data_IF_738254404071
#
_entry.id   IF_738254404071
#
_cell.length_a   1.000
_cell.length_b   1.000
_cell.length_c   1.000
_cell.angle_alpha   90.00
_cell.angle_beta   90.00
_cell.angle_gamma   90.00
#
_symmetry.space_group_name_H-M   'P 1'
#
loop_
_entity.id
_entity.type
_entity.pdbx_description
1 polymer ?
#
# COMPACT_ATOMS: atom_id res chain seq x y z
N UNK A 1 -26.09 25.23 45.83
CA UNK A 1 -26.71 26.66 45.24
C UNK A 1 -27.20 25.85 43.71
N UNK A 2 -28.06 26.03 43.28
CA UNK A 2 -28.82 25.96 41.93
C UNK A 2 -28.19 25.53 41.38
N UNK A 3 -28.80 24.29 40.44
CA UNK A 3 -29.40 24.36 39.39
C UNK A 3 -29.43 24.48 37.93
N UNK A 4 -29.19 24.04 37.02
CA UNK A 4 -29.77 24.34 35.75
C UNK A 4 -29.05 23.59 34.28
N UNK A 5 -29.50 23.47 32.74
CA UNK A 5 -30.62 22.92 32.70
C UNK A 5 -30.37 22.49 31.10
N UNK A 6 -30.99 21.15 30.95
CA UNK A 6 -31.82 20.79 29.67
C UNK A 6 -31.58 21.75 28.12
N UNK A 7 -31.10 21.15 27.03
CA UNK A 7 -32.23 20.96 26.22
C UNK A 7 -31.38 19.51 24.98
N UNK A 8 -31.96 18.78 24.71
CA UNK A 8 -33.04 18.61 23.73
C UNK A 8 -33.11 19.06 22.03
N UNK A 9 -32.83 18.60 20.88
CA UNK A 9 -33.28 16.66 20.55
C UNK A 9 -33.38 16.98 19.28
N UNK A 10 -33.47 15.83 18.63
CA UNK A 10 -33.88 15.63 16.89
C UNK A 10 -33.85 13.90 16.86
N UNK A 11 -34.99 13.33 16.65
CA UNK A 11 -35.30 12.18 16.31
C UNK A 11 -36.15 12.74 15.04
N UNK A 12 -35.71 11.89 13.82
CA UNK A 12 -36.75 11.90 12.60
C UNK A 12 -36.49 10.53 11.60
N UNK A 13 -37.28 9.84 12.40
CA UNK A 13 -37.81 8.62 11.65
C UNK A 13 -39.23 8.81 10.60
N UNK A 14 -38.69 8.61 8.90
CA UNK A 14 -39.77 8.77 8.33
C UNK A 14 -39.72 7.13 7.48
N UNK A 15 -40.41 6.18 7.24
CA UNK A 15 -40.47 5.08 6.77
C UNK A 15 -41.60 5.45 5.66
N UNK A 16 -41.45 4.82 4.42
CA UNK A 16 -42.41 4.05 4.08
C UNK A 16 -42.17 2.91 2.84
N UNK A 17 -43.10 2.11 2.53
CA UNK A 17 -42.73 1.14 1.34
C UNK A 17 -43.31 1.77 -0.04
N UNK A 18 -42.85 0.78 -0.85
CA UNK A 18 -43.96 1.02 -2.08
C UNK A 18 -43.36 -0.27 -2.82
N UNK A 19 -43.85 -1.36 -2.94
CA UNK A 19 -44.86 -2.36 -3.69
C UNK A 19 -44.88 -1.70 -4.89
N UNK A 20 -44.92 -2.49 -6.08
CA UNK A 20 -45.66 -2.42 -7.46
C UNK A 20 -45.28 -4.02 -7.89
N UNK A 21 -46.47 -4.52 -7.75
CA UNK A 21 -46.75 -5.98 -8.53
C UNK A 21 -47.19 -5.51 -9.88
N UNK A 22 -47.14 -6.25 -11.04
CA UNK A 22 -48.18 -6.77 -11.98
C UNK A 22 -48.40 -6.03 -13.42
N UNK A 23 -48.24 -6.86 -14.63
CA UNK A 23 -49.21 -6.22 -15.80
C UNK A 23 -48.75 -7.36 -16.56
N UNK A 24 -49.19 -8.35 -16.74
CA UNK A 24 -49.51 -9.73 -17.63
C UNK A 24 -51.13 -9.15 -17.95
N UNK A 25 -50.95 -8.49 -19.78
CA UNK A 25 -51.70 -9.55 -20.86
C UNK A 25 -50.79 -9.31 -21.84
N UNK A 26 -50.53 -9.74 -23.11
CA UNK A 26 -51.36 -11.07 -23.86
C UNK A 26 -51.93 -10.23 -25.07
N UNK A 27 -51.88 -11.17 -26.78
CA UNK A 27 -51.59 -12.32 -26.69
C UNK A 27 -51.36 -12.42 -28.33
N UNK A 28 -51.15 -13.63 -28.97
CA UNK A 28 -50.80 -13.77 -30.38
C UNK A 28 -50.23 -14.42 -31.46
N UNK A 29 -50.47 -15.64 -31.37
CA UNK A 29 -50.44 -16.40 -32.62
C UNK A 29 -49.44 -16.73 -33.40
N UNK A 30 -48.64 -17.49 -33.44
CA UNK A 30 -48.26 -18.60 -34.60
C UNK A 30 -47.53 -18.52 -35.98
N UNK A 31 -46.37 -18.51 -36.18
CA UNK A 31 -46.11 -18.54 -37.61
C UNK A 31 -44.80 -19.17 -37.59
N UNK A 32 -44.33 -20.31 -38.40
CA UNK A 32 -42.83 -21.01 -38.34
C UNK A 32 -41.90 -20.41 -39.43
N UNK A 33 -40.30 -19.73 -38.79
CA UNK A 33 -39.74 -19.61 -40.04
C UNK A 33 -38.64 -19.58 -39.37
N UNK A 34 -37.83 -20.42 -39.67
CA UNK A 34 -36.54 -21.04 -39.56
C UNK A 34 -35.22 -20.10 -38.94
N UNK A 35 -33.94 -21.08 -38.34
CA UNK A 35 -33.28 -20.72 -37.33
C UNK A 35 -32.16 -19.59 -38.61
N UNK A 36 -32.39 -18.29 -38.44
CA UNK A 36 -30.69 -17.85 -38.39
C UNK A 36 -30.10 -17.84 -37.17
N UNK A 37 -29.22 -18.74 -37.87
CA UNK A 37 -28.20 -18.73 -36.82
C UNK A 37 -26.65 -17.89 -36.68
N UNK A 38 -27.30 -17.00 -36.01
CA UNK A 38 -26.67 -15.90 -35.73
C UNK A 38 -25.84 -16.28 -34.68
N UNK A 39 -24.83 -17.08 -34.75
CA UNK A 39 -23.57 -17.25 -33.44
C UNK A 39 -23.59 -15.44 -33.37
N UNK A 40 -24.38 -14.65 -32.00
CA UNK A 40 -23.55 -14.05 -31.11
C UNK A 40 -22.40 -14.75 -30.47
N UNK A 41 -20.97 -14.06 -31.04
CA UNK A 41 -20.31 -14.39 -30.02
C UNK A 41 -20.36 -13.43 -28.80
N UNK A 42 -21.10 -14.69 -27.63
CA UNK A 42 -21.27 -13.67 -26.77
C UNK A 42 -19.72 -13.09 -26.44
N UNK A 43 -19.38 -11.97 -26.17
CA UNK A 43 -18.32 -11.59 -25.46
C UNK A 43 -17.42 -12.27 -24.82
N UNK A 44 -16.19 -12.91 -24.67
CA UNK A 44 -15.48 -13.77 -24.18
C UNK A 44 -15.15 -13.36 -22.88
N UNK A 45 -16.07 -13.84 -21.72
CA UNK A 45 -16.09 -13.22 -20.91
C UNK A 45 -14.50 -12.84 -20.45
N UNK A 46 -13.94 -12.03 -20.24
CA UNK A 46 -12.83 -11.58 -19.99
C UNK A 46 -12.59 -12.50 -18.57
N UNK A 47 -11.19 -12.94 -18.72
CA UNK A 47 -10.89 -14.32 -17.70
C UNK A 47 -10.60 -13.27 -15.74
N UNK A 48 -11.33 -13.90 -15.38
CA UNK A 48 -11.10 -12.96 -14.20
C UNK A 48 -9.70 -12.14 -13.81
N UNK A 49 -9.84 -10.88 -13.46
CA UNK A 49 -8.74 -10.46 -12.71
C UNK A 49 -8.18 -10.90 -11.53
N UNK A 50 -8.76 -11.90 -10.70
CA UNK A 50 -8.19 -12.31 -9.59
C UNK A 50 -9.15 -13.37 -9.30
N UNK A 51 -8.70 -14.05 -8.58
CA UNK A 51 -9.22 -15.42 -7.46
C UNK A 51 -8.93 -16.02 -6.25
N UNK A 52 -9.98 -16.05 -5.41
CA UNK A 52 -9.52 -16.85 -4.10
C UNK A 52 -8.79 -18.41 -4.14
N UNK A 53 -7.59 -18.69 -3.60
CA UNK A 53 -7.33 -19.79 -3.96
C UNK A 53 -6.88 -20.58 -2.44
N UNK A 54 -6.92 -19.89 -1.25
CA UNK A 54 -6.86 -20.36 -0.20
C UNK A 54 -6.97 -19.83 0.95
N UNK A 55 -6.66 -20.35 2.05
CA UNK A 55 -6.15 -19.31 3.49
C UNK A 55 -5.87 -19.82 4.47
N UNK A 56 -5.24 -18.93 5.64
CA UNK A 56 -5.33 -19.86 6.64
C UNK A 56 -6.63 -20.23 7.57
N UNK A 57 -6.41 -21.93 8.54
CA UNK A 57 -7.49 -21.56 9.22
C UNK A 57 -7.38 -20.99 10.78
N UNK A 58 -8.45 -20.72 10.63
CA UNK A 58 -9.09 -19.77 12.26
C UNK A 58 -9.04 -18.29 12.94
N UNK A 59 -9.62 -17.61 13.02
CA UNK A 59 -9.92 -16.26 13.88
C UNK A 59 -9.72 -15.36 13.19
N UNK A 60 -8.75 -15.05 12.41
CA UNK A 60 -8.38 -13.87 11.56
C UNK A 60 -8.81 -14.34 9.71
N UNK A 61 -9.13 -13.53 9.12
CA UNK A 61 -9.46 -13.92 7.91
C UNK A 61 -8.74 -13.66 6.82
N UNK A 62 -7.51 -14.74 6.60
CA UNK A 62 -6.35 -14.94 6.03
C UNK A 62 -6.98 -15.36 4.61
N UNK A 63 -7.23 -14.58 3.77
CA UNK A 63 -6.79 -14.92 2.31
C UNK A 63 -5.85 -14.97 1.28
N UNK A 64 -6.10 -16.18 0.57
CA UNK A 64 -4.93 -15.83 -0.66
C UNK A 64 -5.85 -15.93 -1.63
N UNK A 65 -5.28 -14.48 -2.56
CA UNK A 65 -6.03 -14.32 -3.77
C UNK A 65 -4.60 -14.47 -4.86
N UNK A 66 -4.96 -15.44 -5.86
CA UNK A 66 -3.99 -15.17 -7.44
C UNK A 66 -4.92 -14.16 -7.48
N UNK A 67 -3.42 -13.05 -8.46
CA UNK A 67 -4.27 -12.16 -9.39
C UNK A 67 -3.65 -13.26 -11.13
N UNK A 68 -4.65 -12.14 -11.78
CA UNK A 68 -4.25 -12.51 -13.37
C UNK A 68 -2.82 -11.74 -13.97
N UNK A 69 -2.11 -12.33 -14.37
CA UNK A 69 -0.75 -11.60 -14.81
C UNK A 69 -1.43 -10.09 -15.51
N UNK A 70 -2.14 -10.49 -16.36
CA UNK A 70 -2.60 -9.28 -17.03
C UNK A 70 -2.94 -7.99 -16.04
N UNK A 71 -3.79 -8.56 -14.63
CA UNK A 71 -3.92 -7.46 -14.09
C UNK A 71 -2.38 -7.07 -13.10
N UNK A 72 -1.95 -7.94 -12.77
CA UNK A 72 -0.52 -7.90 -11.36
C UNK A 72 -0.55 -6.36 -11.50
N UNK A 73 -0.11 -5.68 -12.85
CA UNK A 73 0.00 -4.47 -12.61
C UNK A 73 -0.89 -3.56 -12.64
N UNK A 74 -1.97 -3.23 -12.48
CA UNK A 74 -3.41 -2.57 -12.28
C UNK A 74 -3.58 -2.96 -10.35
N UNK A 75 -3.03 -1.53 -9.97
CA UNK A 75 -3.68 -1.10 -8.63
C UNK A 75 -5.28 -1.57 -8.26
N UNK A 76 -6.09 -1.24 -9.33
CA UNK A 76 -7.48 -1.11 -9.19
C UNK A 76 -7.99 -2.65 -8.58
N UNK A 77 -7.28 -3.83 -9.25
CA UNK A 77 -7.47 -5.22 -9.14
C UNK A 77 -7.35 -5.81 -8.16
N UNK A 78 -6.32 -5.19 -7.12
CA UNK A 78 -6.23 -5.38 -5.99
C UNK A 78 -7.16 -4.93 -4.40
N UNK A 79 -7.19 -3.41 -5.25
CA UNK A 79 -8.49 -2.55 -4.24
C UNK A 79 -9.82 -3.32 -4.61
N UNK A 80 -10.26 -4.04 -5.76
CA UNK A 80 -11.90 -4.80 -6.00
C UNK A 80 -11.70 -6.13 -5.20
N UNK A 81 -10.76 -6.60 -5.57
CA UNK A 81 -10.32 -7.85 -4.52
C UNK A 81 -10.32 -7.37 -2.85
N UNK A 82 -9.79 -6.83 -2.65
CA UNK A 82 -9.78 -6.23 -1.23
C UNK A 82 -11.12 -5.95 -0.52
N UNK A 83 -12.31 -5.18 -1.33
CA UNK A 83 -13.70 -4.85 -1.04
C UNK A 83 -13.90 -6.05 -1.17
N UNK A 84 -14.24 -6.81 -1.94
CA UNK A 84 -14.77 -7.89 -2.49
C UNK A 84 -14.52 -8.80 -0.80
N UNK A 85 -13.46 -8.99 -0.46
CA UNK A 85 -12.81 -10.14 0.80
C UNK A 85 -12.75 -9.22 2.15
N UNK A 86 -12.87 -8.12 2.24
CA UNK A 86 -12.76 -7.43 3.30
C UNK A 86 -13.98 -6.69 3.86
N UNK A 87 -14.83 -6.93 3.56
CA UNK A 87 -15.90 -5.82 3.21
C UNK A 87 -16.07 -5.20 5.04
N UNK A 88 -15.56 -4.50 5.22
CA UNK A 88 -15.39 -3.41 6.40
C UNK A 88 -15.07 -3.80 7.51
N UNK A 89 -14.45 -5.41 7.86
CA UNK A 89 -14.27 -6.18 9.24
C UNK A 89 -12.60 -5.73 9.03
N UNK A 90 -12.23 -5.16 10.54
CA UNK A 90 -10.98 -5.27 11.24
C UNK A 90 -10.27 -6.66 11.59
N UNK A 91 -9.36 -6.09 10.71
CA UNK A 91 -8.39 -7.49 11.08
C UNK A 91 -8.10 -8.39 9.68
N UNK A 92 -8.82 -8.17 8.46
CA UNK A 92 -8.52 -8.71 7.11
C UNK A 92 -7.03 -8.79 6.89
N UNK A 93 -6.55 -9.91 6.41
CA UNK A 93 -5.10 -10.49 6.03
C UNK A 93 -5.47 -10.81 4.59
N UNK A 94 -4.56 -10.15 3.59
CA UNK A 94 -4.61 -10.73 2.24
C UNK A 94 -3.39 -10.90 1.70
N UNK A 95 -3.48 -12.08 1.29
CA UNK A 95 -1.72 -12.44 0.46
C UNK A 95 -2.42 -12.70 -1.30
N UNK A 96 -1.27 -11.76 -1.76
CA UNK A 96 -1.75 -11.65 -3.37
C UNK A 96 -0.47 -12.27 -3.94
N UNK A 97 -0.98 -13.75 -4.51
CA UNK A 97 0.36 -14.37 -5.58
C UNK A 97 0.05 -14.30 -6.99
N UNK A 98 0.78 -14.83 -7.97
CA UNK A 98 0.98 -15.13 -8.90
C UNK A 98 1.04 -16.70 -9.23
N UNK A 99 0.43 -16.74 -10.59
CA UNK A 99 0.32 -18.16 -11.30
C UNK A 99 1.64 -18.81 -11.19
N UNK A 100 2.01 -19.72 -10.24
CA UNK A 100 3.66 -20.83 -10.43
C UNK A 100 4.10 -20.46 -8.83
N UNK A 101 3.44 -19.02 -8.14
CA UNK A 101 4.31 -18.54 -6.88
C UNK A 101 3.72 -19.81 -5.81
N UNK A 102 4.81 -19.83 -5.05
CA UNK A 102 4.30 -21.07 -3.67
C UNK A 102 3.39 -20.51 -2.81
N UNK A 103 2.34 -20.89 -2.65
CA UNK A 103 1.14 -20.49 -1.86
C UNK A 103 0.91 -21.19 -0.73
N UNK A 104 1.17 -20.99 0.25
CA UNK A 104 0.50 -21.76 1.62
C UNK A 104 -0.11 -22.67 1.69
N UNK A 105 0.13 -23.55 2.28
CA UNK A 105 -1.40 -24.60 2.35
C UNK A 105 -2.23 -23.84 2.97
N UNK A 106 -3.96 -24.77 3.30
CA UNK A 106 -4.63 -24.66 3.99
C UNK A 106 -4.74 -25.07 5.12
N UNK A 107 -3.88 -24.33 5.91
CA UNK A 107 -3.65 -24.50 7.61
C UNK A 107 -3.88 -23.72 8.41
N UNK A 108 -4.09 -23.83 10.22
CA UNK A 108 -3.78 -23.50 10.91
C UNK A 108 -2.44 -22.31 11.22
N UNK A 109 -2.89 -20.99 11.43
CA UNK A 109 -1.75 -20.09 11.74
C UNK A 109 -0.60 -20.44 12.33
N UNK A 110 -0.68 -21.08 13.45
CA UNK A 110 -0.02 -21.55 14.75
C UNK A 110 1.17 -22.38 13.84
N UNK A 111 0.49 -23.08 12.64
CA UNK A 111 1.38 -24.40 11.67
C UNK A 111 2.09 -23.48 11.30
N UNK A 112 1.61 -22.74 10.29
CA UNK A 112 2.39 -21.81 9.40
C UNK A 112 3.36 -20.89 10.04
N UNK A 113 3.27 -20.76 11.30
CA UNK A 113 3.66 -19.84 12.03
C UNK A 113 5.18 -20.91 12.40
N UNK A 114 4.91 -21.81 12.77
CA UNK A 114 6.34 -22.82 13.36
C UNK A 114 6.93 -23.14 12.40
N UNK A 115 6.39 -23.30 10.57
CA UNK A 115 6.88 -23.87 9.31
C UNK A 115 7.89 -22.61 8.97
N UNK A 116 8.10 -21.48 9.87
CA UNK A 116 9.27 -20.57 9.37
C UNK A 116 7.75 -19.06 8.60
N UNK A 117 6.37 -19.36 8.39
CA UNK A 117 5.57 -18.07 7.79
C UNK A 117 5.65 -17.56 6.62
N UNK A 118 5.86 -16.69 6.60
CA UNK A 118 6.06 -15.33 5.13
C UNK A 118 7.60 -15.60 4.77
N UNK A 119 8.32 -15.97 5.36
CA UNK A 119 9.87 -16.09 5.51
C UNK A 119 9.84 -17.64 3.62
N UNK A 120 8.83 -18.03 4.05
CA UNK A 120 8.83 -19.20 3.01
C UNK A 120 8.38 -18.92 1.55
N UNK A 121 7.34 -17.77 1.79
CA UNK A 121 6.22 -17.37 0.99
C UNK A 121 6.47 -15.93 0.31
N UNK A 122 6.84 -15.80 -1.03
CA UNK A 122 6.84 -14.24 -0.92
C UNK A 122 5.32 -13.72 -1.96
N UNK A 123 4.43 -13.38 -1.79
CA UNK A 123 3.51 -12.46 -2.23
C UNK A 123 3.44 -11.62 -3.06
N UNK A 124 3.01 -10.95 -4.18
CA UNK A 124 3.41 -9.63 -4.69
C UNK A 124 2.94 -8.71 -3.81
N UNK A 125 1.51 -8.89 -3.53
CA UNK A 125 1.51 -7.86 -2.26
C UNK A 125 0.60 -8.65 -0.79
N UNK A 126 1.13 -7.51 0.37
CA UNK A 126 0.51 -8.36 1.35
C UNK A 126 -0.06 -6.95 2.31
N UNK A 127 -1.75 -7.52 2.32
CA UNK A 127 -2.97 -6.23 3.08
C UNK A 127 -2.84 -6.79 4.24
N UNK A 128 -2.35 -6.20 5.31
CA UNK A 128 -2.55 -5.85 6.82
C UNK A 128 -3.09 -4.98 7.54
N UNK A 129 -3.70 -4.78 8.48
CA UNK A 129 -4.29 -3.70 8.76
C UNK A 129 -4.14 -2.18 8.10
N UNK A 130 -5.42 -2.63 7.20
CA UNK A 130 -6.22 -1.80 6.48
C UNK A 130 -4.61 -0.82 5.74
N UNK A 131 -3.75 -1.34 5.39
CA UNK A 131 -3.01 -1.38 4.33
C UNK A 131 -2.26 -2.02 4.08
N UNK A 132 -1.48 -2.21 2.67
CA UNK A 132 -0.47 -2.81 1.89
C UNK A 132 1.28 -2.71 2.62
N UNK A 133 1.02 -3.56 3.12
CA UNK A 133 2.86 -3.70 4.06
C UNK A 133 3.73 -4.15 3.54
N UNK A 134 3.22 -5.16 2.17
CA UNK A 134 4.45 -5.45 1.41
C UNK A 134 3.98 -5.37 -0.13
N UNK A 135 4.74 -5.44 -1.13
CA UNK A 135 4.90 -4.43 -2.47
C UNK A 135 5.97 -5.09 -3.22
N UNK A 136 5.64 -5.75 -4.08
CA UNK A 136 6.72 -6.59 -5.02
C UNK A 136 6.47 -5.44 -6.17
N UNK A 137 6.94 -3.73 -6.29
CA UNK A 137 7.35 -3.36 -7.49
C UNK A 137 7.44 -3.71 -8.92
N UNK A 138 8.47 -5.08 -8.87
CA UNK A 138 8.48 -5.79 -10.02
C UNK A 138 7.22 -6.48 -10.91
N UNK A 139 6.73 -7.14 -9.95
CA UNK A 139 5.66 -7.90 -10.54
C UNK A 139 4.44 -7.54 -9.93
N UNK A 140 4.21 -6.30 -8.87
CA UNK A 140 3.27 -5.54 -8.92
C UNK A 140 2.90 -3.88 -9.53
N UNK A 141 4.14 -4.00 -10.02
CA UNK A 141 4.32 -2.86 -10.87
C UNK A 141 4.19 -1.57 -10.06
N UNK A 142 4.74 -0.29 -10.53
CA UNK A 142 5.10 1.10 -9.64
C UNK A 142 3.29 1.67 -9.35
N UNK A 143 2.83 2.08 -10.39
CA UNK A 143 1.34 2.60 -10.35
C UNK A 143 0.33 1.83 -9.52
N UNK A 144 0.26 2.83 -8.09
CA UNK A 144 -0.34 2.78 -7.63
C UNK A 144 -0.07 2.16 -6.64
N UNK A 145 1.66 1.47 -5.94
CA UNK A 145 2.11 0.73 -5.15
C UNK A 145 1.97 2.13 -3.87
N UNK A 146 1.94 1.50 -2.42
CA UNK A 146 1.94 2.17 -1.32
C UNK A 146 3.18 2.83 -1.11
N UNK A 147 3.23 4.50 -0.57
CA UNK A 147 4.36 4.97 -0.42
C UNK A 147 5.19 3.82 0.23
N UNK A 148 5.41 3.15 1.43
CA UNK A 148 6.40 2.64 1.92
C UNK A 148 6.66 1.21 0.71
N UNK A 149 6.34 1.10 -0.16
CA UNK A 149 7.31 0.15 -0.79
C UNK A 149 8.57 1.08 -1.82
N UNK A 150 8.16 2.25 -1.63
CA UNK A 150 9.94 2.68 -2.28
C UNK A 150 9.36 2.58 -4.08
N UNK A 151 8.44 1.95 -4.49
CA UNK A 151 8.89 1.53 -5.98
C UNK A 151 8.82 2.96 -6.81
N UNK A 152 9.41 3.26 -7.91
CA UNK A 152 10.05 3.76 -9.19
C UNK A 152 11.61 4.01 -8.97
N UNK A 153 11.82 4.72 -10.33
CA UNK A 153 13.50 4.65 -10.46
C UNK A 153 13.89 5.48 -9.58
N UNK A 154 15.04 5.22 -8.61
CA UNK A 154 15.84 5.88 -7.53
C UNK A 154 15.04 6.51 -6.53
N UNK A 155 13.90 5.90 -5.61
CA UNK A 155 13.11 6.73 -4.83
C UNK A 155 13.63 5.64 -3.62
N UNK A 156 14.19 4.73 -3.50
CA UNK A 156 14.59 4.00 -2.48
C UNK A 156 16.51 4.67 -2.02
N UNK A 157 17.00 4.76 -3.72
CA UNK A 157 18.03 5.58 -3.11
C UNK A 157 17.54 7.26 -2.84
N UNK A 158 17.03 8.01 -3.52
CA UNK A 158 16.53 8.90 -2.89
C UNK A 158 16.62 9.02 -1.22
N UNK A 159 15.34 8.50 -0.65
CA UNK A 159 15.37 7.87 0.20
C UNK A 159 16.18 7.81 1.47
N UNK A 160 16.95 6.88 0.88
CA UNK A 160 18.51 6.64 1.63
C UNK A 160 19.39 7.90 1.64
N UNK A 161 19.75 8.26 0.56
CA UNK A 161 20.41 9.67 0.65
C UNK A 161 19.76 10.37 1.51
N UNK A 162 18.66 10.95 1.64
CA UNK A 162 18.15 11.60 2.52
C UNK A 162 18.21 11.34 4.21
N UNK A 163 18.11 10.00 4.48
CA UNK A 163 18.34 9.35 5.64
C UNK A 163 19.85 9.72 6.23
N UNK A 164 20.86 9.60 4.96
CA UNK A 164 22.23 9.73 5.24
C UNK A 164 23.10 11.23 5.41
N UNK A 165 21.97 12.03 5.08
CA UNK A 165 22.34 13.52 5.19
C UNK A 165 21.94 13.82 6.20
N UNK A 166 20.74 13.13 6.96
CA UNK A 166 20.09 13.58 8.27
C UNK A 166 20.62 13.20 8.97
N UNK A 167 21.37 11.92 9.45
CA UNK A 167 22.05 11.19 10.04
C UNK A 167 23.06 12.25 10.53
N UNK A 168 24.31 12.45 9.07
CA UNK A 168 25.44 12.98 9.33
C UNK A 168 24.83 14.36 10.04
N UNK A 169 23.47 15.47 9.92
CA UNK A 169 23.50 16.65 9.92
C UNK A 169 23.26 16.14 11.71
N UNK A 170 22.52 15.04 12.37
CA UNK A 170 22.29 14.88 13.54
C UNK A 170 23.58 14.65 14.40
N UNK A 171 24.31 13.84 13.78
CA UNK A 171 25.50 13.73 14.62
C UNK A 171 26.74 14.69 14.40
N UNK A 172 26.76 15.76 13.60
CA UNK A 172 27.12 16.64 13.28
C UNK A 172 26.86 17.46 14.37
N UNK A 173 25.82 18.02 14.51
CA UNK A 173 25.34 19.08 15.78
C UNK A 173 25.36 18.49 17.33
N UNK A 174 25.50 17.11 17.68
CA UNK A 174 25.92 16.90 18.74
C UNK A 174 27.41 16.44 18.86
N UNK A 175 28.46 16.73 18.04
CA UNK A 175 29.54 16.69 18.11
C UNK A 175 30.20 17.72 17.93
N UNK A 176 29.09 18.66 17.35
CA UNK A 176 30.20 20.32 16.87
C UNK A 176 31.00 20.20 16.17
N UNK A 177 30.44 19.44 14.73
CA UNK A 177 31.43 19.51 13.66
C UNK A 177 30.92 20.69 12.37
N UNK A 178 29.89 21.50 12.77
CA UNK A 178 29.02 21.99 12.07
C UNK A 178 28.52 21.85 10.89
N UNK A 179 27.90 23.25 10.29
CA UNK A 179 26.59 22.88 9.12
C UNK A 179 27.16 23.02 8.39
N UNK A 180 27.05 22.28 6.84
CA UNK A 180 27.95 22.44 5.61
C UNK A 180 26.28 23.03 4.88
N UNK A 181 25.56 23.45 4.93
CA UNK A 181 24.00 23.49 4.25
C UNK A 181 23.66 22.71 3.43
N UNK A 182 23.77 21.26 4.19
CA UNK A 182 23.28 20.09 3.73
C UNK A 182 21.41 20.05 3.78
N UNK A 183 21.06 20.64 4.85
CA UNK A 183 19.69 20.41 5.49
C UNK A 183 19.16 21.54 4.05
N UNK A 184 19.63 22.67 4.06
CA UNK A 184 18.85 23.30 2.61
C UNK A 184 18.51 22.79 1.20
N UNK A 185 19.95 21.55 1.12
CA UNK A 185 20.26 21.48 0.00
C UNK A 185 18.89 20.14 -0.02
N UNK A 186 18.86 19.44 1.25
CA UNK A 186 17.68 18.31 1.01
C UNK A 186 16.35 19.15 0.88
N UNK A 187 15.91 19.96 1.29
CA UNK A 187 14.50 20.33 1.34
C UNK A 187 14.17 20.93 0.19
N UNK A 188 15.32 21.67 -0.59
CA UNK A 188 15.46 21.84 -2.15
C UNK A 188 15.14 21.24 -2.98
N UNK A 189 16.00 19.56 -2.76
CA UNK A 189 15.78 18.57 -3.74
C UNK A 189 14.26 17.80 -3.21
N UNK A 190 13.66 17.87 -1.93
CA UNK A 190 12.43 17.44 -1.87
C UNK A 190 11.36 18.64 -2.31
N UNK A 191 11.48 19.56 -2.25
CA UNK A 191 10.42 20.72 -3.13
C UNK A 191 10.01 20.88 -4.49
N UNK A 192 11.35 20.49 -5.15
CA UNK A 192 11.32 19.67 -6.53
C UNK A 192 9.98 18.18 -7.11
N UNK A 193 10.73 17.42 -6.19
CA UNK A 193 9.72 16.22 -6.18
C UNK A 193 8.03 16.52 -7.07
N UNK A 194 8.05 15.68 -7.59
CA UNK A 194 6.39 15.76 -8.76
C UNK A 194 5.40 15.16 -7.93
N UNK A 195 5.60 14.53 -7.25
CA UNK A 195 4.75 13.27 -6.07
C UNK A 195 4.48 14.25 -4.97
N UNK A 196 3.34 14.92 -4.70
CA UNK A 196 2.92 15.86 -3.71
C UNK A 196 3.13 14.91 -2.08
N UNK A 197 2.22 13.67 -2.09
CA UNK A 197 2.54 12.65 -1.06
C UNK A 197 3.85 11.76 -0.75
N UNK A 198 4.50 12.06 -2.03
CA UNK A 198 6.26 11.46 -1.96
C UNK A 198 6.90 12.51 -0.96
N UNK A 199 6.65 13.83 -1.71
CA UNK A 199 7.18 15.07 -0.84
C UNK A 199 7.13 15.25 0.79
N UNK A 200 5.49 14.93 1.05
CA UNK A 200 5.48 14.91 2.66
C UNK A 200 5.91 13.97 3.24
N UNK A 201 5.93 12.99 2.38
CA UNK A 201 6.54 11.60 3.48
C UNK A 201 8.21 11.95 3.72
N UNK A 202 8.59 12.23 2.33
CA UNK A 202 10.02 12.25 2.75
C UNK A 202 10.47 14.00 3.45
N UNK A 203 9.87 14.70 3.30
CA UNK A 203 10.25 16.18 4.60
C UNK A 203 9.70 15.40 5.75
N UNK A 204 8.46 15.19 5.79
CA UNK A 204 7.95 14.82 7.51
C UNK A 204 9.51 13.58 7.91
N UNK A 205 9.39 12.59 7.31
CA UNK A 205 10.66 11.43 7.68
C UNK A 205 12.37 12.34 7.71
N UNK A 206 12.44 13.07 7.15
CA UNK A 206 13.94 14.08 7.03
C UNK A 206 13.74 14.93 8.44
N UNK A 207 12.88 16.16 8.62
CA UNK A 207 12.58 16.67 9.67
C UNK A 207 12.33 15.89 11.12
N UNK A 208 11.61 14.65 11.01
CA UNK A 208 11.51 13.63 12.10
C UNK A 208 13.04 13.55 12.56
N UNK A 209 13.80 12.95 11.73
CA UNK A 209 15.60 12.23 11.87
C UNK A 209 16.20 13.22 12.66
N UNK A 210 16.07 14.77 12.18
CA UNK A 210 16.30 15.89 12.46
C UNK A 210 16.01 16.58 13.83
N UNK A 211 14.84 16.34 14.01
CA UNK A 211 14.45 16.38 15.28
C UNK A 211 14.81 15.50 16.76
N UNK A 212 15.53 14.18 16.29
CA UNK A 212 15.46 12.99 17.46
C UNK A 212 16.77 13.74 17.95
N UNK A 213 17.10 13.40 19.30
CA UNK A 213 18.31 13.60 19.51
C UNK A 213 19.17 12.60 19.21
N UNK A 214 20.36 12.61 19.43
CA UNK A 214 21.67 11.35 18.75
C UNK A 214 21.33 10.76 19.70
N UNK A 215 21.06 9.43 20.19
CA UNK A 215 21.57 8.31 20.92
C UNK A 215 22.89 7.63 21.51
N UNK A 216 23.92 8.06 20.73
CA UNK A 216 25.02 7.32 20.68
C UNK A 216 26.30 7.71 21.77
N UNK A 217 27.13 7.39 21.33
CA UNK A 217 27.96 7.78 22.79
C UNK A 217 28.98 8.82 22.33
N UNK A 218 29.44 9.56 22.53
CA UNK A 218 30.75 10.80 22.06
C UNK A 218 31.97 10.14 21.66
N UNK A 219 32.31 8.83 21.74
CA UNK A 219 33.14 7.91 21.43
C UNK A 219 33.14 8.20 19.64
N UNK A 220 32.21 7.79 19.28
CA UNK A 220 31.54 8.17 17.61
C UNK A 220 31.23 9.25 16.83
N UNK A 221 32.28 9.96 17.46
CA UNK A 221 32.57 11.76 16.77
C UNK A 221 33.80 11.46 16.20
N UNK A 222 34.53 10.68 17.13
CA UNK A 222 35.75 10.26 15.90
C UNK A 222 35.73 9.34 15.56
N UNK A 223 35.40 8.07 15.85
CA UNK A 223 35.22 7.03 15.11
C UNK A 223 34.51 6.97 13.97
N UNK A 224 33.26 7.54 14.26
CA UNK A 224 32.07 7.79 12.84
C UNK A 224 32.38 8.78 11.46
N UNK A 225 33.16 9.79 12.46
CA UNK A 225 33.34 11.10 11.32
C UNK A 225 33.52 10.74 9.21
N UNK A 226 34.93 10.24 9.66
CA UNK A 226 35.06 9.90 8.09
C UNK A 226 33.99 9.31 7.16
N UNK A 227 33.28 8.06 7.82
CA UNK A 227 32.46 7.39 7.01
C UNK A 227 30.89 8.11 6.50
N UNK A 228 30.96 8.84 8.13
CA UNK A 228 29.35 9.93 7.76
C UNK A 228 29.57 10.88 6.86
N UNK A 229 30.64 11.46 6.97
CA UNK A 229 31.10 13.12 6.17
C UNK A 229 30.90 12.38 4.57
N UNK A 230 31.46 11.16 4.58
CA UNK A 230 31.29 10.42 3.07
C UNK A 230 30.61 9.73 2.31
N UNK A 231 29.57 9.49 2.99
CA UNK A 231 28.49 9.14 3.01
C UNK A 231 27.34 10.14 2.49
N UNK A 232 27.76 11.53 3.40
CA UNK A 232 26.71 12.45 3.05
C UNK A 232 27.34 12.91 1.96
N UNK A 233 28.24 13.25 1.25
CA UNK A 233 28.98 14.06 0.26
C UNK A 233 28.16 13.04 -0.70
N UNK A 234 28.28 11.62 -0.98
CA UNK A 234 27.90 10.54 -2.16
C UNK A 234 26.24 11.08 -2.31
N UNK A 235 25.42 11.13 -1.20
CA UNK A 235 24.28 10.72 -0.66
C UNK A 235 24.01 12.90 -1.79
N UNK A 236 24.46 13.96 -1.60
CA UNK A 236 23.97 14.57 -1.90
C UNK A 236 24.48 15.56 -3.49
N UNK A 237 25.57 14.30 -3.61
CA UNK A 237 25.57 14.17 -5.21
C UNK A 237 24.60 13.35 -5.98
N UNK A 238 24.00 12.46 -5.14
CA UNK A 238 23.10 11.77 -6.13
C UNK A 238 21.87 12.41 -5.99
N UNK A 239 21.45 13.32 -4.67
CA UNK A 239 20.20 14.11 -4.66
C UNK A 239 20.04 15.35 -5.89
N UNK A 240 21.69 15.90 -6.46
CA UNK A 240 22.10 16.94 -7.47
C UNK A 240 21.62 16.20 -8.48
N UNK A 241 22.06 14.64 -9.12
CA UNK A 241 21.84 14.31 -10.35
C UNK A 241 20.96 13.20 -10.64
N UNK A 242 20.24 13.29 -9.62
CA UNK A 242 18.81 12.44 -9.63
C UNK A 242 17.62 13.04 -9.60
N UNK A 243 16.34 13.24 -10.21
CA UNK A 243 15.47 13.96 -9.43
C UNK A 243 14.01 13.15 -9.34
N UNK A 244 13.17 12.56 -8.97
CA UNK A 244 11.98 11.85 -8.42
C UNK A 244 10.79 12.80 -8.52
#
# INVERSE_FOLDING_TARGET
MKKGLLAAGAICAVAIAGFVIWGMRGGGASGPLNPASGNKVSPVADAPKWQVIGGLEAGVRNVFIQISPSAAKDRSAYDEALAAVCSGESGCLVAFFLPGDKVPPNEPMAKFMSEGGWRNYHPVAYWFNNAFTDWDCERAGDKGAPLNAMCGAFVEDAYSAILSVSSRTKLARFCGWGDKGEVASVKAYISKMKDPARREQFSSKFDKNLSETYGGEASNCVALRSDVEARSEDALKFLAEHQI
#
